data_IF_255806648666
#
_entry.id   IF_255806648666
#
_cell.length_a   1.000
_cell.length_b   1.000
_cell.length_c   1.000
_cell.angle_alpha   90.00
_cell.angle_beta   90.00
_cell.angle_gamma   90.00
#
_symmetry.space_group_name_H-M   'P 1'
#
loop_
_entity.id
_entity.type
_entity.pdbx_description
1 polymer ?
#
# COMPACT_ATOMS: atom_id res chain seq x y z
N UNK A 1 29.35 -36.03 -48.47
CA UNK A 1 28.83 -35.56 -47.12
C UNK A 1 29.35 -34.20 -46.85
N UNK A 2 28.30 -33.57 -47.41
CA UNK A 2 28.18 -31.84 -46.65
C UNK A 2 26.77 -32.03 -46.45
N UNK A 3 26.42 -31.87 -44.88
CA UNK A 3 25.09 -31.23 -44.83
C UNK A 3 25.00 -30.12 -44.66
N UNK A 4 23.62 -29.78 -45.48
CA UNK A 4 23.35 -28.48 -45.16
C UNK A 4 22.75 -27.87 -44.01
N UNK A 5 23.10 -27.12 -42.92
CA UNK A 5 23.09 -26.42 -41.71
C UNK A 5 21.69 -25.94 -42.18
N UNK A 6 20.19 -26.34 -41.39
CA UNK A 6 19.55 -25.42 -41.32
C UNK A 6 19.45 -24.68 -40.25
N UNK A 7 19.46 -23.51 -40.41
CA UNK A 7 19.04 -22.61 -38.65
C UNK A 7 18.07 -22.83 -38.36
N UNK A 8 17.90 -23.12 -37.55
CA UNK A 8 16.40 -23.14 -36.48
C UNK A 8 16.32 -21.36 -36.03
N UNK A 9 15.63 -20.37 -37.03
CA UNK A 9 15.23 -19.59 -35.83
C UNK A 9 13.96 -19.86 -35.08
N UNK A 10 14.28 -20.05 -33.73
CA UNK A 10 12.88 -20.33 -33.15
C UNK A 10 12.88 -19.31 -31.00
N UNK A 11 12.27 -18.32 -31.71
CA UNK A 11 11.12 -17.71 -30.93
C UNK A 11 11.12 -17.06 -29.23
N UNK A 12 11.93 -15.95 -29.05
CA UNK A 12 11.88 -16.15 -27.69
C UNK A 12 10.85 -15.30 -27.67
N UNK A 13 9.81 -16.12 -26.40
CA UNK A 13 8.77 -15.67 -26.11
C UNK A 13 9.03 -14.73 -24.92
N UNK A 14 9.14 -13.40 -25.10
CA UNK A 14 9.30 -12.39 -24.18
C UNK A 14 7.36 -12.78 -23.19
N UNK A 15 7.72 -13.66 -21.98
CA UNK A 15 6.02 -13.55 -21.22
C UNK A 15 6.36 -12.01 -20.98
N UNK A 16 5.90 -10.95 -21.35
CA UNK A 16 5.31 -9.84 -20.74
C UNK A 16 3.86 -10.02 -20.05
N UNK A 17 4.19 -10.06 -18.75
CA UNK A 17 3.34 -10.13 -17.82
C UNK A 17 2.28 -8.98 -18.03
N UNK A 18 1.11 -9.09 -18.83
CA UNK A 18 0.40 -8.06 -18.91
C UNK A 18 -0.03 -7.24 -17.47
N UNK A 19 0.70 -6.29 -17.36
CA UNK A 19 0.38 -5.51 -15.90
C UNK A 19 -1.04 -5.08 -16.11
N UNK A 20 -1.92 -5.72 -15.71
CA UNK A 20 -3.36 -5.25 -15.97
C UNK A 20 -3.26 -3.79 -15.20
N UNK A 21 -3.36 -2.89 -15.82
CA UNK A 21 -3.86 -1.61 -15.61
C UNK A 21 -4.87 -1.65 -14.24
N UNK A 22 -4.32 -0.75 -13.56
CA UNK A 22 -6.19 -0.71 -12.62
C UNK A 22 -7.32 -0.79 -13.53
N UNK A 23 -8.25 -0.76 -13.00
CA UNK A 23 -9.29 -0.34 -13.67
C UNK A 23 -9.55 0.66 -13.50
N UNK A 24 -10.78 1.55 -14.35
CA UNK A 24 -11.00 2.65 -14.66
C UNK A 24 -11.82 2.85 -13.16
N UNK A 25 -12.45 2.31 -12.58
CA UNK A 25 -13.39 2.65 -11.30
C UNK A 25 -12.86 1.29 -10.19
N UNK A 26 -11.47 1.28 -10.01
CA UNK A 26 -11.03 0.89 -8.59
C UNK A 26 -11.36 1.24 -7.53
N UNK A 27 -11.54 0.64 -6.53
CA UNK A 27 -11.34 1.24 -4.78
C UNK A 27 -10.82 0.53 -4.32
N UNK A 28 -10.34 1.27 -2.86
CA UNK A 28 -9.54 0.34 -1.69
C UNK A 28 -10.04 0.51 -0.57
N UNK A 29 -9.98 -0.38 0.32
CA UNK A 29 -10.35 -0.38 1.24
C UNK A 29 -9.62 -0.96 2.33
N UNK A 30 -8.69 -0.27 3.19
CA UNK A 30 -7.46 -0.31 3.72
C UNK A 30 -8.32 -0.06 5.53
N UNK A 31 -7.60 -1.18 6.35
CA UNK A 31 -8.11 -1.42 7.54
C UNK A 31 -6.73 -2.04 8.49
N UNK A 32 -6.59 -1.08 9.65
CA UNK A 32 -5.50 -1.60 10.34
C UNK A 32 -6.67 -2.47 11.74
N UNK A 33 -6.69 -3.32 12.11
CA UNK A 33 -7.51 -3.78 13.22
C UNK A 33 -7.25 -4.14 14.51
N UNK A 34 -5.99 -2.54 14.63
CA UNK A 34 -5.58 -3.00 16.09
C UNK A 34 -5.00 -1.66 16.21
N UNK A 35 -4.92 -1.24 17.83
CA UNK A 35 -4.26 0.06 18.60
C UNK A 35 -3.01 -0.27 19.32
N UNK A 36 -2.30 0.64 19.98
CA UNK A 36 -1.54 0.54 20.88
C UNK A 36 -0.11 0.47 20.13
N UNK A 37 1.10 1.31 20.88
CA UNK A 37 1.79 1.36 20.14
C UNK A 37 3.00 0.08 19.78
N UNK A 38 2.60 -1.12 20.58
CA UNK A 38 3.13 -2.00 20.05
C UNK A 38 2.72 -2.23 18.75
N UNK A 39 1.78 -2.09 18.50
CA UNK A 39 1.02 -2.98 17.04
C UNK A 39 1.35 -1.81 16.12
N UNK A 40 2.29 -0.79 16.07
CA UNK A 40 2.57 0.23 15.27
C UNK A 40 2.60 0.16 13.99
N UNK A 41 3.16 -1.43 13.65
CA UNK A 41 3.15 -1.95 12.34
C UNK A 41 2.54 -1.81 11.28
N UNK A 42 1.26 -2.07 11.98
CA UNK A 42 -0.69 -2.31 11.78
C UNK A 42 -0.66 -1.36 11.01
N UNK A 43 -0.56 0.38 11.35
CA UNK A 43 -1.29 1.45 10.97
C UNK A 43 -0.13 1.68 10.08
N UNK A 44 1.12 1.51 10.38
CA UNK A 44 2.07 1.90 9.22
C UNK A 44 1.52 1.32 8.01
N UNK A 45 1.77 0.21 8.06
CA UNK A 45 1.23 -0.50 6.48
C UNK A 45 0.15 -0.30 6.03
N UNK A 46 -0.96 0.06 6.59
CA UNK A 46 -2.13 0.74 6.14
C UNK A 46 -1.79 2.51 5.22
N UNK A 47 -0.88 3.32 6.41
CA UNK A 47 -0.17 4.44 5.90
C UNK A 47 0.61 4.51 4.68
N UNK A 48 1.43 3.72 4.66
CA UNK A 48 2.48 2.85 3.45
C UNK A 48 1.49 2.69 1.63
N UNK A 49 0.54 1.54 2.52
CA UNK A 49 -0.78 1.27 1.34
C UNK A 49 -1.60 2.45 0.45
N UNK A 50 -1.35 3.04 1.44
CA UNK A 50 -2.42 4.56 1.27
C UNK A 50 -2.06 5.19 0.07
N UNK A 51 -0.57 5.58 0.78
CA UNK A 51 0.46 6.26 -0.81
C UNK A 51 0.63 5.09 -2.10
N UNK A 52 0.66 4.27 -1.72
CA UNK A 52 0.50 3.03 -3.10
C UNK A 52 -0.24 3.05 -3.38
N UNK A 53 -1.78 2.94 -3.22
CA UNK A 53 -3.23 3.16 -3.83
C UNK A 53 -2.73 3.97 -4.89
N UNK A 54 -2.50 5.80 -4.27
CA UNK A 54 -2.69 6.86 -4.55
C UNK A 54 -1.36 6.77 -5.97
N UNK A 55 -0.51 6.33 -5.68
CA UNK A 55 0.26 6.27 -6.94
C UNK A 55 0.17 5.23 -8.47
N UNK A 56 -0.64 4.51 -7.64
CA UNK A 56 -1.00 3.18 -9.03
C UNK A 56 -2.60 4.06 -9.46
N UNK A 57 -2.75 5.85 -9.17
CA UNK A 57 -3.63 6.05 -9.47
C UNK A 57 -5.75 6.16 -9.26
N UNK A 58 -5.51 5.56 -8.03
CA UNK A 58 -7.07 5.25 -6.78
C UNK A 58 -6.97 6.90 -6.74
N UNK A 59 -7.63 7.58 -6.95
CA UNK A 59 -7.74 8.96 -6.03
C UNK A 59 -8.36 8.96 -4.99
N UNK A 60 -7.88 9.78 -3.80
CA UNK A 60 -7.98 9.89 -2.33
C UNK A 60 -9.36 9.69 -2.23
N UNK A 61 -10.46 10.09 -3.03
CA UNK A 61 -12.01 10.04 -2.60
C UNK A 61 -12.48 8.13 -2.93
N UNK A 62 -11.63 7.66 -3.47
CA UNK A 62 -11.92 6.07 -4.08
C UNK A 62 -11.25 5.18 -2.94
N UNK A 63 -10.70 5.75 -1.67
CA UNK A 63 -9.43 5.35 -0.76
C UNK A 63 -10.36 5.34 0.30
N UNK A 64 -10.55 4.32 1.22
CA UNK A 64 -11.28 4.35 2.55
C UNK A 64 -10.24 3.74 3.65
N UNK A 65 -10.15 4.67 4.77
CA UNK A 65 -8.84 4.39 5.46
C UNK A 65 -9.66 3.76 6.99
N UNK A 66 -9.30 3.05 7.66
CA UNK A 66 -9.99 2.66 8.83
C UNK A 66 -8.51 2.68 9.76
N UNK A 67 -8.34 3.22 10.43
CA UNK A 67 -7.40 3.26 11.22
C UNK A 67 -7.14 3.86 12.52
N UNK A 68 -6.92 3.69 14.03
CA UNK A 68 -7.30 3.14 14.94
C UNK A 68 -6.65 5.24 15.34
N UNK A 69 -5.42 5.52 14.53
CA UNK A 69 -5.19 6.62 14.69
C UNK A 69 -4.39 7.15 15.99
N UNK A 70 -3.77 6.12 16.63
CA UNK A 70 -3.18 6.33 17.76
C UNK A 70 -1.48 5.95 17.99
N UNK A 71 -1.20 6.17 17.30
CA UNK A 71 0.49 6.00 16.68
C UNK A 71 1.59 7.13 16.76
N UNK A 72 0.70 8.22 15.59
CA UNK A 72 1.53 9.25 14.72
C UNK A 72 2.32 10.42 16.18
N UNK A 73 0.96 10.38 17.19
CA UNK A 73 1.12 11.40 18.34
C UNK A 73 1.24 10.20 19.69
N UNK A 74 1.61 8.95 19.42
CA UNK A 74 2.02 8.58 20.54
C UNK A 74 2.79 9.17 21.47
N UNK A 75 3.17 8.91 22.96
CA UNK A 75 4.08 9.57 24.07
C UNK A 75 5.37 8.09 23.84
N UNK A 76 5.45 7.34 23.63
CA UNK A 76 6.24 6.55 22.99
C UNK A 76 6.81 6.82 21.42
N UNK A 77 6.02 7.45 20.79
CA UNK A 77 6.94 7.76 19.24
C UNK A 77 8.39 8.74 19.54
N UNK A 78 9.01 8.31 19.45
CA UNK A 78 10.12 9.65 19.44
C UNK A 78 10.19 10.45 18.42
N UNK A 79 9.44 10.44 17.63
CA UNK A 79 9.18 11.26 16.55
C UNK A 79 7.60 11.92 16.23
N UNK A 80 6.62 13.01 17.03
CA UNK A 80 5.39 13.33 16.67
C UNK A 80 5.30 13.44 15.60
N UNK A 81 3.82 13.11 14.97
CA UNK A 81 3.49 13.31 13.67
C UNK A 81 3.90 12.26 12.24
N UNK A 82 5.50 11.53 12.74
CA UNK A 82 5.94 11.24 11.60
C UNK A 82 5.47 9.15 12.26
N UNK A 83 5.28 8.65 10.76
CA UNK A 83 5.18 7.17 11.04
C UNK A 83 6.25 6.99 9.85
N UNK A 84 7.19 5.74 9.88
CA UNK A 84 7.73 5.44 8.99
C UNK A 84 7.37 3.48 9.01
N UNK A 85 7.52 3.00 7.37
CA UNK A 85 7.26 1.89 7.28
C UNK A 85 8.46 0.95 6.93
N UNK A 86 9.55 1.41 7.06
CA UNK A 86 10.40 0.80 7.26
C UNK A 86 11.94 1.86 7.84
N UNK A 87 12.76 0.59 7.99
CA UNK A 87 14.10 1.90 8.86
C UNK A 87 14.80 2.82 8.01
N UNK A 88 15.19 3.94 8.41
CA UNK A 88 15.20 5.01 7.67
C UNK A 88 14.32 5.55 6.28
N UNK A 89 12.78 5.30 6.29
CA UNK A 89 11.60 5.58 5.44
C UNK A 89 11.39 6.90 5.71
N UNK A 90 10.74 7.38 4.66
CA UNK A 90 9.98 8.76 5.02
C UNK A 90 8.49 8.49 5.97
N UNK A 91 8.11 9.46 6.00
CA UNK A 91 6.87 9.51 6.75
C UNK A 91 5.89 8.86 5.67
N UNK A 92 5.04 8.17 6.56
CA UNK A 92 3.93 7.48 5.61
C UNK A 92 2.76 8.15 6.12
N UNK A 93 2.25 8.74 7.24
CA UNK A 93 1.71 9.39 8.21
C UNK A 93 0.78 10.65 7.11
N UNK A 94 1.71 11.21 6.86
CA UNK A 94 1.58 12.53 6.21
C UNK A 94 0.47 12.45 4.95
N UNK A 95 -0.43 13.12 5.27
CA UNK A 95 -1.65 13.30 3.87
C UNK A 95 -2.40 11.85 3.68
N UNK A 96 -2.32 11.27 4.68
CA UNK A 96 -3.56 10.21 5.40
C UNK A 96 -4.69 10.62 5.16
N UNK A 97 -5.57 10.16 4.23
CA UNK A 97 -7.03 10.46 4.88
C UNK A 97 -8.12 9.53 5.51
N UNK A 98 -8.01 10.06 6.52
CA UNK A 98 -8.42 8.91 7.53
C UNK A 98 -10.01 8.77 7.29
N UNK A 99 -10.56 7.72 7.12
CA UNK A 99 -12.20 8.11 7.36
C UNK A 99 -13.27 7.33 8.46
N UNK A 100 -12.52 6.68 9.05
CA UNK A 100 -12.69 5.95 10.52
C UNK A 100 -11.62 5.65 11.39
N UNK A 101 -12.01 6.29 12.50
CA UNK A 101 -10.76 6.16 13.76
C UNK A 101 -11.35 5.93 15.17
N UNK A 102 -10.06 5.68 16.07
CA UNK A 102 -10.44 5.56 17.18
C UNK A 102 -11.74 4.38 17.36
N UNK A 103 -13.09 4.74 18.42
CA UNK A 103 -14.03 3.77 18.61
C UNK A 103 -15.23 3.68 17.31
N UNK A 104 -15.02 4.25 16.48
CA UNK A 104 -15.40 3.99 14.37
C UNK A 104 -14.82 2.79 13.95
N UNK A 105 -13.72 2.58 14.60
CA UNK A 105 -13.05 1.45 14.27
C UNK A 105 -13.85 0.13 14.69
N UNK A 106 -15.20 -0.79 13.68
CA UNK A 106 -15.79 -1.66 14.65
C UNK A 106 -16.15 -2.49 13.23
N UNK A 107 -16.31 -3.44 12.67
CA UNK A 107 -16.71 -4.00 11.90
C UNK A 107 -18.03 -3.97 11.61
N UNK A 108 -19.39 -3.19 11.90
CA UNK A 108 -19.91 -2.66 11.56
C UNK A 108 -19.91 -1.63 10.55
N UNK A 109 -19.09 -0.97 10.74
CA UNK A 109 -18.40 0.11 9.79
C UNK A 109 -17.69 -0.25 8.70
#
# INVERSE_FOLDING_TARGET
>A
MWQTVAVIAGLLVTFTAAITPLETNSWALLVAGSNGYYNYRHQADICHSYHVMINEGIPAEKIIVMMYNDIAYNTDNPTPGVIINKPNGTNVYAGVKIDYTGDDLTPQN
#
